data_IF_519462786918
#
_entry.id   IF_519462786918
#
_cell.length_a   1.000
_cell.length_b   1.000
_cell.length_c   1.000
_cell.angle_alpha   90.00
_cell.angle_beta   90.00
_cell.angle_gamma   90.00
#
_symmetry.space_group_name_H-M   'P 1'
#
loop_
_entity.id
_entity.type
_entity.pdbx_description
1 polymer ?
#
# COMPACT_ATOMS: atom_id res chain seq x y z
N UNK A 1 26.12 -10.22 -47.78
CA UNK A 1 25.10 -9.49 -47.93
C UNK A 1 23.67 -10.27 -47.75
N UNK A 2 23.37 -11.75 -47.72
CA UNK A 2 22.25 -12.33 -47.52
C UNK A 2 22.32 -12.55 -45.78
N UNK A 3 23.01 -12.65 -45.39
CA UNK A 3 23.05 -13.09 -43.82
C UNK A 3 23.44 -11.38 -42.78
N UNK A 4 23.15 -10.24 -43.57
CA UNK A 4 23.01 -9.24 -43.01
C UNK A 4 21.57 -8.99 -43.01
N UNK A 5 20.81 -9.22 -44.31
CA UNK A 5 19.72 -8.76 -44.76
C UNK A 5 18.83 -9.69 -43.71
N UNK A 6 19.08 -10.63 -43.32
CA UNK A 6 18.15 -12.14 -42.82
C UNK A 6 18.34 -11.22 -41.30
N UNK A 7 19.07 -10.88 -40.49
CA UNK A 7 19.29 -10.24 -39.62
C UNK A 7 18.51 -9.08 -39.26
N UNK A 8 18.18 -8.00 -40.04
CA UNK A 8 17.40 -6.98 -40.35
C UNK A 8 16.25 -7.46 -40.37
N UNK A 9 16.00 -8.13 -41.56
CA UNK A 9 14.57 -9.17 -41.19
C UNK A 9 13.89 -9.82 -39.82
N UNK A 10 14.67 -10.39 -38.76
CA UNK A 10 15.13 -10.98 -37.80
C UNK A 10 14.54 -9.77 -36.69
N UNK A 11 14.94 -8.57 -37.26
CA UNK A 11 14.95 -7.29 -36.17
C UNK A 11 13.74 -6.09 -36.45
N UNK A 12 13.09 -6.51 -37.36
CA UNK A 12 12.31 -5.70 -37.98
C UNK A 12 10.57 -6.87 -37.68
N UNK A 13 11.18 -7.95 -37.44
CA UNK A 13 9.94 -8.89 -36.75
C UNK A 13 9.64 -8.63 -35.22
N UNK A 14 10.69 -8.04 -34.47
CA UNK A 14 10.36 -7.54 -33.21
C UNK A 14 9.40 -6.57 -32.89
N UNK A 15 8.24 -7.14 -33.29
CA UNK A 15 7.32 -6.17 -32.99
C UNK A 15 6.96 -6.33 -31.44
N UNK A 16 7.11 -4.50 -31.07
CA UNK A 16 6.95 -4.12 -29.88
C UNK A 16 5.61 -4.42 -29.77
N UNK A 17 5.06 -5.53 -28.64
CA UNK A 17 3.75 -5.69 -28.06
C UNK A 17 3.35 -4.13 -27.32
N UNK A 18 2.60 -3.10 -27.80
CA UNK A 18 2.32 -2.00 -27.31
C UNK A 18 1.14 -2.84 -26.19
N UNK A 19 1.67 -2.26 -24.80
CA UNK A 19 0.78 -2.78 -23.97
C UNK A 19 -0.39 -1.75 -24.43
N UNK A 20 -1.61 -2.43 -23.98
CA UNK A 20 -2.89 -1.84 -24.50
C UNK A 20 -3.16 -1.10 -23.36
N UNK A 21 -3.35 0.10 -22.87
CA UNK A 21 -3.77 0.19 -21.39
C UNK A 21 -5.88 0.31 -21.74
N UNK A 22 -6.00 0.11 -21.29
CA UNK A 22 -7.83 0.21 -21.06
C UNK A 22 -8.45 1.54 -20.39
N UNK A 23 -9.32 2.10 -20.61
CA UNK A 23 -10.39 3.29 -20.54
C UNK A 23 -11.60 1.71 -19.95
N UNK A 24 -12.13 2.78 -19.04
CA UNK A 24 -13.73 2.08 -18.72
C UNK A 24 -14.79 1.80 -20.08
N UNK A 25 -14.19 2.89 -20.94
CA UNK A 25 -15.33 2.73 -22.61
C UNK A 25 -15.13 1.58 -22.95
N UNK A 26 -13.45 1.35 -23.34
CA UNK A 26 -12.25 0.02 -24.13
C UNK A 26 -12.77 -0.94 -23.62
N UNK A 27 -13.09 -0.96 -22.42
CA UNK A 27 -13.65 -2.58 -21.67
C UNK A 27 -15.03 -3.29 -23.27
N UNK A 28 -14.41 -4.25 -23.79
CA UNK A 28 -15.89 -4.77 -24.55
C UNK A 28 -17.09 -5.30 -23.33
N UNK A 29 -18.47 -4.64 -23.34
CA UNK A 29 -19.14 -5.41 -22.42
C UNK A 29 -20.04 -7.04 -23.40
N UNK A 30 -19.59 -8.08 -23.03
CA UNK A 30 -19.99 -8.83 -24.06
C UNK A 30 -21.26 -9.65 -23.43
N UNK A 31 -21.79 -8.99 -22.77
CA UNK A 31 -23.43 -9.29 -22.36
C UNK A 31 -24.11 -8.93 -23.12
N UNK A 32 -23.88 -7.74 -23.82
CA UNK A 32 -24.44 -6.74 -25.01
C UNK A 32 -24.23 -7.57 -26.05
N UNK A 33 -23.36 -8.12 -26.62
CA UNK A 33 -23.48 -8.90 -27.74
C UNK A 33 -24.02 -10.72 -27.56
N UNK A 34 -23.72 -11.18 -26.66
CA UNK A 34 -24.22 -12.26 -26.26
C UNK A 34 -24.56 -12.45 -24.74
N UNK A 35 -26.06 -13.00 -24.54
CA UNK A 35 -26.26 -12.75 -23.01
C UNK A 35 -25.80 -14.10 -22.43
N UNK A 36 -24.95 -15.16 -23.18
CA UNK A 36 -24.65 -16.19 -22.07
C UNK A 36 -22.97 -16.03 -22.37
N UNK A 37 -22.46 -15.01 -22.64
CA UNK A 37 -21.25 -14.55 -22.01
C UNK A 37 -20.80 -13.40 -21.24
N UNK A 38 -20.22 -13.84 -19.95
CA UNK A 38 -20.22 -12.96 -18.90
C UNK A 38 -18.77 -12.74 -18.30
N UNK A 39 -17.55 -13.20 -19.21
CA UNK A 39 -16.41 -13.07 -18.95
C UNK A 39 -15.72 -11.80 -20.25
N UNK A 40 -15.40 -10.68 -20.22
CA UNK A 40 -14.87 -9.76 -20.90
C UNK A 40 -13.68 -10.41 -20.67
N UNK A 41 -12.41 -11.27 -21.87
CA UNK A 41 -10.63 -11.32 -21.72
C UNK A 41 -10.10 -10.85 -23.19
N UNK A 42 -10.39 -9.43 -23.37
CA UNK A 42 -9.64 -8.86 -24.96
C UNK A 42 -8.30 -8.72 -24.94
N UNK A 43 -7.66 -9.74 -23.96
CA UNK A 43 -6.18 -9.81 -23.89
C UNK A 43 -5.56 -11.20 -23.91
N UNK A 44 -6.67 -11.97 -23.63
CA UNK A 44 -6.42 -13.45 -23.85
C UNK A 44 -5.71 -14.20 -22.40
N UNK A 45 -5.69 -13.12 -21.06
CA UNK A 45 -5.43 -13.92 -20.20
C UNK A 45 -5.78 -15.09 -19.79
N UNK A 46 -6.88 -15.45 -19.94
CA UNK A 46 -7.52 -16.26 -19.55
C UNK A 46 -8.03 -17.49 -20.98
N UNK A 47 -7.72 -18.58 -20.60
CA UNK A 47 -7.59 -19.52 -21.64
C UNK A 47 -9.34 -19.69 -21.91
N UNK A 48 -9.20 -20.13 -22.76
CA UNK A 48 -10.85 -20.23 -23.77
C UNK A 48 -11.61 -21.42 -22.54
N UNK A 49 -10.87 -22.24 -22.44
CA UNK A 49 -11.46 -23.37 -21.49
C UNK A 49 -11.86 -22.72 -20.37
N UNK A 50 -11.30 -21.85 -19.89
CA UNK A 50 -11.12 -21.25 -18.20
C UNK A 50 -12.31 -20.22 -18.90
N UNK A 51 -12.54 -19.49 -19.65
CA UNK A 51 -13.78 -18.85 -19.93
C UNK A 51 -15.07 -19.22 -20.04
N UNK A 52 -15.33 -20.48 -20.82
CA UNK A 52 -16.29 -21.31 -20.88
C UNK A 52 -16.74 -21.87 -19.48
N UNK A 53 -15.86 -22.35 -18.38
CA UNK A 53 -16.53 -22.90 -17.06
C UNK A 53 -16.90 -21.43 -16.23
N UNK A 54 -16.00 -20.49 -16.42
CA UNK A 54 -16.25 -18.93 -15.77
C UNK A 54 -17.80 -18.51 -15.95
N UNK A 55 -18.46 -18.68 -16.99
CA UNK A 55 -19.62 -18.11 -17.96
C UNK A 55 -20.64 -19.35 -18.16
N UNK A 56 -20.41 -20.68 -17.51
CA UNK A 56 -21.17 -21.37 -16.95
C UNK A 56 -21.92 -21.14 -15.58
N UNK A 57 -20.68 -20.65 -14.91
CA UNK A 57 -20.69 -20.39 -13.03
C UNK A 57 -22.21 -19.02 -13.59
N UNK A 58 -21.51 -18.47 -13.98
CA UNK A 58 -22.05 -17.10 -13.76
C UNK A 58 -23.30 -17.61 -14.82
N UNK A 59 -23.91 -17.85 -15.88
CA UNK A 59 -24.91 -18.45 -16.12
C UNK A 59 -26.00 -19.45 -14.73
N UNK A 60 -25.11 -20.14 -14.49
CA UNK A 60 -25.83 -20.76 -13.04
C UNK A 60 -26.69 -19.99 -12.38
N UNK A 61 -25.33 -19.07 -12.01
CA UNK A 61 -26.07 -18.24 -10.92
C UNK A 61 -27.47 -16.92 -10.99
N UNK A 62 -27.05 -16.71 -12.25
CA UNK A 62 -28.31 -15.64 -12.95
C UNK A 62 -29.36 -16.43 -13.40
N UNK A 63 -29.43 -17.46 -13.93
CA UNK A 63 -30.77 -18.62 -14.03
C UNK A 63 -31.27 -18.65 -12.99
N UNK A 64 -30.53 -19.47 -11.56
CA UNK A 64 -31.64 -19.05 -10.66
C UNK A 64 -31.68 -17.75 -9.48
N UNK A 65 -31.40 -16.61 -9.87
CA UNK A 65 -31.93 -15.97 -9.95
C UNK A 65 -31.12 -15.20 -8.12
N UNK A 66 -29.66 -15.68 -8.73
CA UNK A 66 -29.11 -15.65 -6.77
C UNK A 66 -28.05 -14.62 -7.02
N UNK A 67 -27.41 -14.47 -8.42
CA UNK A 67 -26.17 -13.29 -8.37
C UNK A 67 -25.98 -12.80 -10.56
N UNK A 68 -26.22 -11.24 -10.19
CA UNK A 68 -26.17 -11.06 -11.85
C UNK A 68 -24.48 -11.37 -11.76
N UNK A 69 -23.25 -11.90 -12.60
CA UNK A 69 -21.78 -11.49 -12.49
C UNK A 69 -21.71 -10.79 -13.52
N UNK A 70 -20.38 -10.28 -13.63
CA UNK A 70 -19.43 -9.76 -14.65
C UNK A 70 -17.71 -10.13 -14.74
N UNK A 71 -17.22 -10.38 -15.14
CA UNK A 71 -15.85 -10.81 -15.12
C UNK A 71 -15.10 -10.19 -16.26
N UNK A 72 -13.87 -9.55 -16.02
CA UNK A 72 -13.16 -8.80 -16.76
C UNK A 72 -11.44 -8.98 -16.34
N UNK A 73 -10.51 -9.31 -17.22
CA UNK A 73 -9.54 -9.81 -17.22
C UNK A 73 -8.52 -8.95 -18.05
N UNK A 74 -8.04 -7.93 -18.11
CA UNK A 74 -7.06 -7.30 -18.91
C UNK A 74 -5.76 -7.35 -18.62
N UNK A 75 -4.71 -6.89 -19.17
CA UNK A 75 -3.14 -6.54 -18.96
C UNK A 75 -3.12 -5.44 -18.51
N UNK A 76 -3.29 -4.44 -18.96
CA UNK A 76 -3.28 -2.94 -18.24
C UNK A 76 -4.37 -1.76 -18.01
N UNK A 77 -4.72 -1.20 -17.60
CA UNK A 77 -5.85 -0.07 -17.72
C UNK A 77 -4.89 1.00 -17.13
N UNK A 78 -5.45 2.44 -17.51
CA UNK A 78 -5.67 3.77 -17.87
C UNK A 78 -4.86 4.47 -16.55
N UNK A 79 -5.04 3.96 -15.46
CA UNK A 79 -5.29 4.38 -14.16
C UNK A 79 -4.36 3.64 -12.76
N UNK A 80 -4.10 4.38 -12.21
CA UNK A 80 -3.07 3.41 -10.76
C UNK A 80 -4.66 3.04 -9.78
N UNK A 81 -5.47 3.07 -9.42
CA UNK A 81 -6.43 2.86 -8.65
C UNK A 81 -7.45 1.85 -9.46
N UNK A 82 -7.19 0.70 -9.24
CA UNK A 82 -7.86 -0.31 -9.67
C UNK A 82 -9.68 -0.73 -9.58
N UNK A 83 -9.46 0.00 -7.97
CA UNK A 83 -10.48 -0.19 -7.10
C UNK A 83 -11.67 0.54 -7.75
N UNK A 84 -11.18 2.11 -8.00
CA UNK A 84 -12.29 3.08 -8.48
C UNK A 84 -12.53 2.67 -9.76
N UNK A 85 -11.63 2.21 -10.50
CA UNK A 85 -11.27 1.86 -12.09
C UNK A 85 -12.84 0.21 -12.07
N UNK A 86 -12.38 -0.65 -11.02
CA UNK A 86 -13.71 -1.64 -11.46
C UNK A 86 -14.94 -1.10 -10.55
N UNK A 87 -14.93 -0.11 -9.71
CA UNK A 87 -16.57 0.21 -9.57
C UNK A 87 -17.20 1.11 -10.77
N UNK A 88 -16.29 2.28 -11.31
CA UNK A 88 -16.85 2.84 -12.47
C UNK A 88 -17.66 1.84 -13.25
N UNK A 89 -16.70 0.90 -13.49
CA UNK A 89 -16.86 0.16 -14.97
C UNK A 89 -17.91 -1.02 -14.52
N UNK A 90 -18.74 -1.77 -13.38
CA UNK A 90 -19.26 -2.35 -13.04
C UNK A 90 -20.76 -1.39 -12.93
N UNK A 91 -20.31 -0.23 -12.47
CA UNK A 91 -21.80 0.40 -12.26
C UNK A 91 -22.32 0.96 -13.42
N UNK A 92 -21.07 1.70 -14.43
CA UNK A 92 -21.77 1.66 -15.85
C UNK A 92 -21.86 0.36 -16.46
N UNK A 93 -21.92 -1.03 -16.76
CA UNK A 93 -22.03 -1.73 -17.41
C UNK A 93 -23.90 -2.47 -16.10
N UNK A 94 -24.41 -1.78 -15.00
CA UNK A 94 -25.30 -1.72 -14.06
C UNK A 94 -25.29 -2.89 -13.70
N UNK A 95 -24.07 -4.02 -13.57
CA UNK A 95 -24.32 -4.87 -13.11
C UNK A 95 -25.17 -5.27 -11.48
N UNK A 96 -25.96 -6.04 -11.32
CA UNK A 96 -26.50 -6.69 -10.29
C UNK A 96 -27.98 -4.79 -10.05
N UNK A 97 -28.22 -4.11 -11.00
CA UNK A 97 -29.00 -3.02 -10.85
C UNK A 97 -30.50 -3.57 -10.41
N UNK A 98 -31.42 -4.65 -10.82
CA UNK A 98 -32.35 -5.23 -10.52
C UNK A 98 -32.90 -5.32 -9.31
N UNK A 99 -31.91 -6.10 -8.39
CA UNK A 99 -31.97 -6.33 -7.49
C UNK A 99 -30.60 -6.28 -6.44
N UNK A 100 -29.90 -5.64 -6.91
CA UNK A 100 -28.74 -5.61 -5.34
C UNK A 100 -27.69 -6.25 -5.36
N UNK A 101 -27.88 -7.40 -6.48
CA UNK A 101 -26.81 -9.03 -6.19
C UNK A 101 -26.13 -8.98 -7.17
N UNK A 102 -24.91 -7.96 -7.77
CA UNK A 102 -24.54 -8.27 -8.29
C UNK A 102 -22.67 -8.12 -8.30
N UNK A 103 -22.18 -9.07 -9.10
CA UNK A 103 -21.12 -9.33 -8.24
C UNK A 103 -19.60 -9.12 -10.13
N UNK A 104 -19.18 -8.07 -9.34
CA UNK A 104 -17.81 -7.39 -10.63
C UNK A 104 -16.66 -8.17 -10.05
N UNK A 105 -15.95 -8.58 -10.88
CA UNK A 105 -14.34 -9.39 -11.03
C UNK A 105 -13.53 -8.34 -11.90
N UNK A 106 -12.79 -7.83 -11.21
CA UNK A 106 -11.40 -7.54 -11.73
C UNK A 106 -10.67 -7.83 -11.91
N UNK A 107 -9.46 -8.75 -12.72
CA UNK A 107 -8.30 -9.05 -13.08
C UNK A 107 -7.41 -8.07 -13.64
N UNK A 108 -6.17 -7.50 -13.34
CA UNK A 108 -5.37 -6.76 -13.99
C UNK A 108 -3.79 -7.43 -13.47
N UNK A 109 -3.34 -7.84 -15.42
CA UNK A 109 -2.10 -8.54 -15.26
C UNK A 109 -1.19 -7.79 -14.51
N UNK A 110 -0.64 -6.44 -15.28
CA UNK A 110 0.63 -5.99 -15.36
C UNK A 110 -0.26 -5.85 -13.23
N UNK A 111 -0.97 -5.10 -12.68
CA UNK A 111 -0.69 -4.46 -11.66
C UNK A 111 -0.83 -5.74 -10.41
N UNK A 112 -1.00 -7.58 -10.89
CA UNK A 112 -1.05 -8.41 -10.25
C UNK A 112 -2.00 -8.11 -9.60
N UNK A 113 -2.90 -7.55 -9.93
CA UNK A 113 -4.42 -7.48 -8.57
C UNK A 113 -6.15 -7.47 -9.02
N UNK A 114 -6.37 -8.39 -8.19
CA UNK A 114 -7.90 -8.22 -8.27
C UNK A 114 -8.92 -8.09 -7.50
N UNK A 115 -9.96 -7.07 -8.14
CA UNK A 115 -11.18 -6.52 -7.05
C UNK A 115 -11.71 -7.09 -7.29
N UNK A 116 -13.32 -7.14 -5.93
CA UNK A 116 -14.36 -7.69 -6.09
C UNK A 116 -15.25 -6.67 -6.01
N UNK A 117 -16.58 -6.56 -6.96
CA UNK A 117 -17.28 -5.38 -6.51
C UNK A 117 -18.76 -6.12 -6.20
N UNK A 118 -19.21 -5.95 -5.32
CA UNK A 118 -20.40 -6.65 -4.70
C UNK A 118 -21.60 -5.79 -4.30
N UNK A 119 -22.65 -5.64 -4.79
CA UNK A 119 -24.15 -5.40 -4.69
C UNK A 119 -24.40 -5.41 -3.17
N UNK A 120 -25.26 -4.71 -2.59
CA UNK A 120 -25.98 -4.25 -1.43
C UNK A 120 -26.42 -5.71 -1.20
N UNK A 121 -26.99 -6.51 -2.04
CA UNK A 121 -28.37 -7.21 -1.85
C UNK A 121 -27.64 -8.92 -1.88
N UNK A 122 -26.25 -8.72 -1.76
CA UNK A 122 -25.38 -10.08 -1.93
C UNK A 122 -24.52 -10.22 -0.59
N UNK A 123 -24.06 -8.99 0.16
CA UNK A 123 -23.51 -8.63 1.40
C UNK A 123 -23.71 -9.68 2.73
N UNK A 124 -24.77 -10.04 2.53
CA UNK A 124 -24.91 -10.71 3.93
C UNK A 124 -24.61 -12.29 3.24
N UNK A 125 -24.16 -12.40 2.26
CA UNK A 125 -23.98 -13.61 2.03
C UNK A 125 -22.38 -13.76 1.55
N UNK A 126 -21.98 -12.90 0.93
CA UNK A 126 -20.70 -12.63 0.64
C UNK A 126 -20.01 -11.40 0.71
N UNK A 127 -19.89 -10.88 1.86
CA UNK A 127 -19.50 -9.74 2.75
C UNK A 127 -18.06 -10.01 1.87
N UNK A 128 -16.85 -8.70 2.05
CA UNK A 128 -16.04 -8.15 2.02
C UNK A 128 -14.67 -9.40 2.41
N UNK A 129 -15.01 -10.03 3.87
CA UNK A 129 -14.57 -10.65 4.36
C UNK A 129 -14.03 -12.10 3.54
N UNK A 130 -15.44 -12.68 3.41
CA UNK A 130 -15.29 -13.79 2.22
C UNK A 130 -15.01 -13.56 1.34
N UNK A 131 -14.81 -12.37 0.72
CA UNK A 131 -14.22 -12.07 -1.05
C UNK A 131 -12.73 -11.93 -0.98
N UNK A 132 -12.15 -11.57 0.64
CA UNK A 132 -10.80 -11.46 0.61
C UNK A 132 -10.19 -13.05 1.03
N UNK A 133 -11.37 -13.73 1.77
CA UNK A 133 -10.65 -15.23 1.90
C UNK A 133 -10.60 -15.98 0.74
N UNK A 134 -11.61 -15.94 -0.25
CA UNK A 134 -11.65 -16.64 -1.45
C UNK A 134 -10.89 -16.08 -2.38
N UNK A 135 -10.10 -14.98 -2.43
CA UNK A 135 -9.15 -13.95 -3.07
C UNK A 135 -7.90 -14.98 -2.41
N UNK A 136 -7.67 -14.96 -1.15
CA UNK A 136 -6.29 -15.84 -0.30
C UNK A 136 -6.12 -16.51 -1.02
N UNK A 137 -7.09 -17.35 -0.42
CA UNK A 137 -6.96 -19.26 -0.21
C UNK A 137 -7.36 -19.68 -1.78
N UNK A 138 -7.87 -19.47 -2.27
CA UNK A 138 -8.65 -19.98 -4.04
C UNK A 138 -7.87 -19.53 -5.01
N UNK A 139 -7.59 -18.23 -5.20
CA UNK A 139 -7.36 -17.54 -6.33
C UNK A 139 -5.70 -17.22 -6.79
N UNK A 140 -4.91 -16.48 -5.18
CA UNK A 140 -3.60 -16.41 -5.44
C UNK A 140 -2.55 -17.46 -5.47
N UNK A 141 -3.10 -18.60 -5.14
CA UNK A 141 -2.20 -20.12 -5.30
C UNK A 141 -1.68 -20.22 -6.33
N UNK A 142 -3.00 -19.87 -7.83
CA UNK A 142 -2.49 -19.97 -8.72
C UNK A 142 -1.94 -19.13 -9.53
N UNK A 143 -2.21 -17.83 -9.10
CA UNK A 143 -1.57 -16.66 -9.73
C UNK A 143 -0.45 -16.42 -9.40
N UNK A 144 -0.03 -16.82 -8.45
CA UNK A 144 1.67 -16.93 -7.98
C UNK A 144 2.44 -17.69 -8.88
N UNK A 145 1.83 -18.78 -9.38
CA UNK A 145 2.36 -19.70 -10.41
C UNK A 145 1.86 -18.98 -11.99
N UNK A 146 1.55 -18.39 -11.82
CA UNK A 146 1.06 -17.76 -13.22
C UNK A 146 -0.10 -18.61 -13.88
N UNK A 147 -1.10 -19.01 -13.14
CA UNK A 147 -2.10 -19.46 -13.57
C UNK A 147 -3.29 -18.45 -13.44
N UNK A 148 -3.63 -17.85 -14.30
CA UNK A 148 -4.46 -17.14 -13.85
C UNK A 148 -5.84 -17.52 -14.34
N UNK A 149 -5.65 -18.58 -15.16
CA UNK A 149 -7.15 -19.49 -15.95
C UNK A 149 -7.78 -20.09 -14.06
N UNK A 150 -6.74 -20.79 -13.70
CA UNK A 150 -6.97 -21.87 -12.68
C UNK A 150 -7.75 -21.38 -11.42
N UNK A 151 -6.64 -20.15 -10.96
CA UNK A 151 -7.35 -19.12 -9.92
C UNK A 151 -8.69 -18.76 -10.32
N UNK A 152 -9.00 -17.70 -11.37
CA UNK A 152 -10.34 -17.19 -11.74
C UNK A 152 -11.63 -18.49 -11.76
N UNK A 153 -10.97 -19.87 -12.21
CA UNK A 153 -12.32 -20.94 -12.02
C UNK A 153 -12.00 -21.05 -10.70
N UNK A 154 -11.31 -21.76 -9.95
CA UNK A 154 -11.20 -21.68 -8.57
C UNK A 154 -12.08 -20.92 -7.46
N UNK A 155 -11.85 -19.27 -8.17
CA UNK A 155 -12.63 -18.27 -6.93
C UNK A 155 -13.83 -17.86 -7.71
N UNK A 156 -14.43 -18.51 -8.54
CA UNK A 156 -15.66 -18.43 -9.38
C UNK A 156 -16.35 -19.68 -8.59
N UNK A 157 -15.89 -21.01 -8.47
CA UNK A 157 -16.44 -22.41 -7.61
C UNK A 157 -16.67 -21.86 -6.38
N UNK A 158 -15.67 -20.98 -5.47
CA UNK A 158 -16.15 -21.17 -4.37
C UNK A 158 -16.73 -19.82 -4.29
N UNK A 159 -16.67 -18.92 -4.99
CA UNK A 159 -18.02 -17.75 -4.81
C UNK A 159 -19.57 -18.78 -5.01
N UNK A 160 -19.61 -19.43 -6.32
CA UNK A 160 -20.39 -20.47 -6.15
C UNK A 160 -20.81 -20.85 -5.01
N UNK A 161 -20.08 -21.64 -4.88
CA UNK A 161 -20.88 -22.54 -3.37
C UNK A 161 -21.06 -21.42 -2.21
N UNK A 162 -20.12 -20.88 -1.59
CA UNK A 162 -20.82 -19.61 -0.87
C UNK A 162 -22.35 -19.07 -1.12
N UNK A 163 -22.70 -19.01 -1.97
CA UNK A 163 -23.93 -18.84 -2.59
C UNK A 163 -25.02 -19.29 -2.58
N UNK A 164 -24.67 -20.45 -2.58
CA UNK A 164 -25.00 -22.21 -2.54
C UNK A 164 -25.69 -22.10 -1.20
N UNK A 165 -24.83 -21.76 0.04
CA UNK A 165 -25.22 -22.24 1.06
C UNK A 165 -23.88 -22.99 1.76
N UNK A 166 -23.19 -22.85 1.19
CA UNK A 166 -21.46 -24.07 1.61
C UNK A 166 -20.64 -22.92 2.22
N UNK A 167 -20.40 -23.12 3.85
CA UNK A 167 -19.45 -22.67 4.56
C UNK A 167 -17.79 -23.20 3.47
N UNK A 168 -17.47 -22.46 3.47
CA UNK A 168 -15.89 -22.61 2.47
C UNK A 168 -14.93 -23.23 3.90
N UNK A 169 -14.73 -24.06 3.64
CA UNK A 169 -13.43 -25.04 4.26
C UNK A 169 -13.01 -24.37 4.72
N UNK A 170 -12.91 -24.11 6.34
CA UNK A 170 -11.99 -23.64 7.23
C UNK A 170 -10.43 -24.38 7.07
N UNK A 171 -10.32 -25.32 6.47
CA UNK A 171 -9.00 -25.89 5.70
C UNK A 171 -7.73 -25.31 5.25
N UNK A 172 -8.35 -24.28 4.55
CA UNK A 172 -6.85 -23.75 4.18
C UNK A 172 -6.19 -22.75 5.56
N UNK A 173 -5.07 -23.60 5.46
CA UNK A 173 -3.80 -22.99 6.68
C UNK A 173 -4.04 -21.81 6.89
N UNK A 174 -4.39 -21.71 8.44
CA UNK A 174 -4.44 -20.01 8.79
C UNK A 174 -2.64 -19.73 8.65
N UNK A 175 -1.94 -20.53 8.24
CA UNK A 175 -0.26 -19.84 7.74
C UNK A 175 -0.17 -18.62 6.60
N UNK A 176 -1.32 -18.60 5.85
CA UNK A 176 -1.38 -17.40 4.91
C UNK A 176 -1.48 -16.11 5.33
N UNK A 177 -0.73 -15.98 6.58
CA UNK A 177 0.05 -14.34 6.79
C UNK A 177 0.22 -14.52 5.27
N UNK A 178 -0.02 -13.31 5.02
CA UNK A 178 0.67 -12.87 3.86
C UNK A 178 2.41 -12.96 4.00
N UNK A 179 2.65 -13.13 3.44
CA UNK A 179 4.11 -13.15 2.92
C UNK A 179 4.26 -12.38 1.89
N UNK A 180 4.15 -10.97 1.91
CA UNK A 180 4.03 -9.70 1.94
C UNK A 180 5.83 -10.01 1.87
N UNK A 181 6.76 -9.73 1.10
CA UNK A 181 8.65 -9.69 0.95
C UNK A 181 8.55 -9.12 2.14
N UNK A 182 8.16 -9.76 3.35
CA UNK A 182 8.96 -9.34 4.54
C UNK A 182 10.36 -9.59 4.90
N UNK A 183 11.08 -10.41 4.07
CA UNK A 183 12.30 -10.32 3.91
C UNK A 183 13.36 -9.31 3.62
N UNK A 184 12.36 -8.54 2.91
CA UNK A 184 13.37 -7.07 2.20
C UNK A 184 12.73 -6.15 3.66
N UNK A 185 11.45 -6.19 4.16
CA UNK A 185 11.38 -5.67 5.62
C UNK A 185 12.13 -5.55 6.57
N UNK A 186 12.44 -7.08 6.97
CA UNK A 186 13.37 -7.73 8.06
C UNK A 186 14.82 -6.84 7.89
N UNK A 187 15.28 -6.82 6.91
CA UNK A 187 16.29 -6.51 6.31
C UNK A 187 16.55 -5.41 6.57
N UNK A 188 15.60 -4.05 6.11
CA UNK A 188 15.57 -3.08 5.86
C UNK A 188 15.48 -2.60 7.76
N UNK A 189 14.56 -3.11 8.36
CA UNK A 189 14.18 -3.08 9.59
C UNK A 189 15.64 -3.49 10.65
N UNK A 190 16.48 -4.59 9.94
CA UNK A 190 17.56 -4.85 10.84
C UNK A 190 18.90 -3.67 10.52
N UNK A 191 18.67 -3.22 9.27
CA UNK A 191 19.97 -1.98 8.34
C UNK A 191 19.01 -0.67 9.49
N UNK A 192 18.18 -0.21 9.72
CA UNK A 192 18.06 0.86 10.58
C UNK A 192 18.01 0.63 12.01
N UNK A 193 17.86 -0.51 12.50
CA UNK A 193 18.44 -0.79 14.45
C UNK A 193 19.83 -0.62 14.03
N UNK A 194 20.61 -1.43 13.43
CA UNK A 194 21.86 -1.48 13.21
C UNK A 194 22.54 -0.13 12.84
N UNK A 195 21.86 0.80 12.37
CA UNK A 195 22.10 2.75 11.83
C UNK A 195 21.99 3.44 13.53
N UNK A 196 20.83 2.80 14.06
CA UNK A 196 20.38 3.31 15.61
C UNK A 196 21.34 3.05 16.42
N UNK A 197 22.12 1.90 16.36
CA UNK A 197 23.02 1.19 17.52
C UNK A 197 24.31 2.09 17.22
N UNK A 198 24.53 1.92 15.58
CA UNK A 198 25.66 2.43 15.41
C UNK A 198 25.74 4.11 16.07
N UNK A 199 24.94 5.05 15.81
CA UNK A 199 24.67 6.03 15.89
C UNK A 199 24.84 6.24 17.31
N UNK A 200 23.88 5.45 18.00
CA UNK A 200 24.31 5.47 19.69
C UNK A 200 25.42 5.44 20.41
N UNK A 201 26.47 4.41 19.81
CA UNK A 201 27.48 3.91 19.96
C UNK A 201 28.30 5.31 19.71
N UNK A 202 28.26 6.13 18.22
CA UNK A 202 29.03 7.36 18.32
C UNK A 202 29.08 8.31 18.90
N UNK A 203 27.91 8.03 19.40
CA UNK A 203 27.56 9.40 20.78
C UNK A 203 28.03 9.17 21.61
N UNK A 204 27.86 7.73 22.21
CA UNK A 204 28.47 7.58 23.54
C UNK A 204 29.95 7.57 23.71
N UNK A 205 30.59 7.37 22.42
CA UNK A 205 32.26 7.73 22.42
C UNK A 205 32.39 9.01 22.25
N UNK A 206 31.22 9.64 21.87
CA UNK A 206 31.91 11.37 21.64
C UNK A 206 31.79 11.62 23.11
N UNK A 207 30.85 11.49 23.48
CA UNK A 207 30.71 11.95 24.95
C UNK A 207 31.62 11.60 26.33
N UNK A 208 32.37 10.51 26.03
CA UNK A 208 33.56 9.83 26.92
C UNK A 208 34.69 10.53 26.51
N UNK A 209 34.90 10.54 25.14
CA UNK A 209 36.13 11.94 24.44
C UNK A 209 35.79 12.91 25.13
N UNK A 210 34.41 13.53 24.85
CA UNK A 210 34.43 15.15 25.57
C UNK A 210 34.74 15.32 27.06
N UNK A 211 34.03 13.92 28.18
CA UNK A 211 34.43 14.40 29.62
C UNK A 211 36.19 13.75 29.92
N UNK A 212 36.87 12.99 28.94
CA UNK A 212 37.98 12.39 28.85
C UNK A 212 39.28 13.62 29.57
N UNK A 213 39.69 14.03 30.42
CA UNK A 213 41.02 14.58 31.02
C UNK A 213 41.77 14.72 30.02
N UNK A 214 42.45 15.96 29.29
CA UNK A 214 43.87 15.19 28.45
C UNK A 214 44.90 14.71 29.44
N UNK A 215 45.23 15.34 30.74
CA UNK A 215 46.35 15.30 31.56
C UNK A 215 46.18 13.65 31.88
N UNK A 216 45.72 13.39 32.75
CA UNK A 216 45.11 12.28 33.34
C UNK A 216 44.26 11.21 33.20
N UNK A 217 44.42 11.12 31.50
CA UNK A 217 43.38 10.29 30.55
C UNK A 217 41.85 9.88 31.33
N UNK A 218 41.64 10.20 32.25
CA UNK A 218 40.37 9.97 33.24
C UNK A 218 38.94 10.40 32.74
N UNK A 219 37.40 9.96 32.93
CA UNK A 219 36.67 10.67 32.63
C UNK A 219 36.08 11.01 33.83
N UNK A 220 36.29 13.06 34.20
CA UNK A 220 36.30 13.21 35.18
C UNK A 220 36.29 14.67 35.30
N UNK A 221 36.12 15.33 33.88
CA UNK A 221 36.01 16.79 33.52
C UNK A 221 34.39 16.97 33.41
N UNK A 222 34.57 17.84 34.55
CA UNK A 222 33.12 18.96 34.99
C UNK A 222 33.35 20.04 34.42
N UNK A 223 32.07 20.39 34.41
CA UNK A 223 31.67 21.71 33.53
C UNK A 223 31.75 22.63 34.58
N UNK A 224 32.52 24.09 34.95
CA UNK A 224 32.47 24.88 35.83
C UNK A 224 31.54 25.90 35.53
N UNK A 225 31.97 26.49 34.96
CA UNK A 225 31.63 27.95 34.09
C UNK A 225 31.30 27.84 32.56
N UNK A 226 30.64 29.26 32.66
CA UNK A 226 30.27 29.25 30.77
C UNK A 226 30.43 30.81 30.35
N UNK A 227 31.36 31.62 29.98
CA UNK A 227 31.68 32.66 29.79
C UNK A 227 31.43 33.35 28.10
N UNK A 228 30.55 33.92 28.20
CA UNK A 228 29.69 34.65 26.75
C UNK A 228 30.95 35.50 26.02
N UNK A 229 31.95 35.16 25.15
CA UNK A 229 32.83 36.08 24.43
C UNK A 229 32.71 36.94 23.29
N UNK A 230 31.86 36.59 23.13
CA UNK A 230 31.68 37.75 21.73
C UNK A 230 30.07 37.05 21.28
N UNK A 231 29.01 38.32 20.26
CA UNK A 231 27.92 38.21 20.24
C UNK A 231 28.04 38.73 18.70
N UNK A 232 27.79 37.99 17.35
CA UNK A 232 27.89 38.74 15.97
C UNK A 232 26.13 38.29 15.77
N UNK A 233 26.10 38.65 14.71
CA UNK A 233 24.83 38.69 13.57
C UNK A 233 24.81 37.15 13.46
N UNK A 234 23.72 36.66 13.97
CA UNK A 234 23.47 35.30 14.30
C UNK A 234 24.19 33.93 14.98
N UNK A 235 25.11 34.36 15.47
CA UNK A 235 26.52 33.87 16.21
C UNK A 235 26.22 34.16 17.41
N UNK A 236 26.88 33.41 18.49
CA UNK A 236 27.44 33.23 19.76
C UNK A 236 28.51 32.64 20.32
N UNK A 237 29.71 33.23 20.50
CA UNK A 237 30.82 32.76 21.02
C UNK A 237 30.90 32.45 22.53
N UNK A 238 30.57 31.53 23.23
CA UNK A 238 30.99 30.79 24.60
C UNK A 238 32.42 29.87 24.67
N UNK A 239 32.83 30.34 25.81
CA UNK A 239 34.10 29.77 26.24
C UNK A 239 33.69 28.86 27.17
N UNK A 240 33.23 27.76 27.83
CA UNK A 240 33.58 26.61 28.37
C UNK A 240 34.91 26.55 29.28
N UNK A 241 34.33 26.75 30.98
CA UNK A 241 35.43 26.23 31.59
C UNK A 241 35.42 24.90 32.37
N UNK A 242 35.77 23.78 31.90
CA UNK A 242 36.12 22.51 32.92
C UNK A 242 37.09 22.16 33.42
N UNK A 243 36.58 21.35 34.94
CA UNK A 243 37.42 20.99 35.59
C UNK A 243 37.52 19.25 36.34
N UNK A 244 39.02 19.02 35.76
CA UNK A 244 38.71 17.82 36.34
C UNK A 244 38.41 17.29 37.97
N UNK A 245 37.84 16.38 38.63
CA UNK A 245 37.75 16.44 39.76
C UNK A 245 38.83 15.41 40.21
N UNK A 246 39.86 14.94 39.10
CA UNK A 246 40.72 13.85 39.88
C UNK A 246 42.28 14.94 40.31
N UNK A 247 42.51 15.30 39.20
CA UNK A 247 43.99 16.33 39.12
C UNK A 247 43.51 17.85 39.11
N UNK A 248 42.57 18.37 38.65
CA UNK A 248 42.48 19.78 38.90
C UNK A 248 42.87 20.58 37.73
N UNK A 249 43.25 19.36 36.50
CA UNK A 249 43.58 20.37 36.15
C UNK A 249 41.96 21.22 35.00
N UNK A 250 42.68 22.36 34.54
CA UNK A 250 41.18 23.53 33.87
C UNK A 250 41.92 23.39 32.21
N UNK A 251 40.74 22.78 31.92
CA UNK A 251 40.67 23.14 30.13
C UNK A 251 39.45 24.17 29.70
N UNK A 252 40.00 24.75 28.89
CA UNK A 252 38.53 25.64 28.39
C UNK A 252 38.66 25.61 27.06
N UNK A 253 37.20 25.62 26.44
CA UNK A 253 36.74 25.03 24.99
C UNK A 253 35.70 25.98 24.77
N UNK A 254 35.89 26.48 23.33
CA UNK A 254 34.88 27.57 22.61
C UNK A 254 33.96 26.94 22.26
N UNK A 255 32.75 27.41 22.31
CA UNK A 255 31.73 27.02 21.43
C UNK A 255 30.83 28.14 20.96
N UNK A 256 30.55 27.73 19.40
CA UNK A 256 29.53 28.60 18.62
C UNK A 256 28.28 28.06 18.69
N UNK A 257 27.02 28.91 19.12
CA UNK A 257 25.60 28.57 19.16
C UNK A 257 25.10 29.51 18.17
N UNK A 258 24.70 28.93 16.97
CA UNK A 258 23.67 29.40 16.05
C UNK A 258 22.55 29.82 16.35
N UNK A 259 22.10 31.06 16.52
CA UNK A 259 20.52 31.65 16.48
C UNK A 259 19.64 31.24 15.52
N UNK A 260 19.31 30.24 15.75
CA UNK A 260 18.03 29.77 14.70
C UNK A 260 16.72 30.49 14.42
N UNK A 261 16.82 31.54 15.89
CA UNK A 261 15.44 32.60 15.63
C UNK A 261 15.46 33.31 14.18
N UNK A 262 16.41 33.55 13.15
CA UNK A 262 15.76 34.42 11.80
C UNK A 262 15.41 34.36 11.03
N UNK A 263 15.11 32.77 11.03
CA UNK A 263 14.27 32.06 9.44
C UNK A 263 13.13 31.41 9.32
N UNK A 264 12.03 32.53 10.85
CA UNK A 264 10.61 32.16 10.67
C UNK A 264 9.81 33.63 10.19
N UNK A 265 10.25 34.18 9.61
CA UNK A 265 9.47 35.40 9.19
C UNK A 265 9.05 35.35 7.56
N UNK A 266 8.54 34.42 6.96
CA UNK A 266 7.81 34.70 6.01
C UNK A 266 7.08 33.03 5.26
N UNK A 267 5.55 33.05 5.69
CA UNK A 267 5.28 32.11 5.39
C UNK A 267 4.27 31.48 6.21
N UNK A 268 3.04 32.07 6.09
CA UNK A 268 1.98 31.59 7.13
C UNK A 268 1.74 30.53 6.73
N UNK A 269 1.12 29.22 7.90
CA UNK A 269 0.67 27.73 7.85
C UNK A 269 0.84 26.68 9.17
N UNK A 270 0.61 27.13 10.24
CA UNK A 270 0.02 26.53 11.11
C UNK A 270 0.07 24.60 11.37
N UNK A 271 0.49 24.39 11.99
CA UNK A 271 0.55 22.65 11.96
C UNK A 271 -0.59 22.62 12.72
N UNK A 272 -1.33 21.79 12.09
CA UNK A 272 -2.72 21.55 12.10
C UNK A 272 -2.91 20.39 14.02
N UNK A 273 -2.44 20.72 15.22
CA UNK A 273 -2.28 19.56 16.53
C UNK A 273 -4.11 19.07 16.39
N UNK A 274 -4.04 18.11 15.98
CA UNK A 274 -5.00 16.92 16.03
C UNK A 274 -5.37 16.62 17.73
N UNK A 275 -5.84 17.44 18.47
CA UNK A 275 -6.10 17.17 20.02
C UNK A 275 -7.48 16.46 20.12
N UNK A 276 -7.38 15.13 20.99
CA UNK A 276 -8.63 14.46 21.01
C UNK A 276 -9.32 14.91 22.62
N UNK A 277 -10.72 14.71 22.43
CA UNK A 277 -11.35 14.01 23.52
C UNK A 277 -11.54 15.11 24.28
N UNK A 278 -12.67 15.33 24.96
CA UNK A 278 -13.00 16.06 26.12
C UNK A 278 -14.89 16.12 26.67
N UNK A 279 -15.00 15.32 26.26
CA UNK A 279 -16.83 15.07 27.26
C UNK A 279 -16.65 16.34 28.16
N UNK A 280 -18.04 17.59 27.83
CA UNK A 280 -18.57 17.85 28.80
C UNK A 280 -19.74 18.35 28.55
N UNK A 281 -20.59 18.12 29.40
CA UNK A 281 -22.29 18.26 29.67
C UNK A 281 -22.58 19.32 30.20
N UNK A 282 -23.99 19.96 30.05
CA UNK A 282 -24.71 20.97 30.56
C UNK A 282 -25.23 21.71 29.41
N UNK A 283 -26.01 22.04 29.04
CA UNK A 283 -27.34 22.14 29.63
C UNK A 283 -27.65 23.76 29.76
N UNK A 284 -29.06 23.81 29.16
CA UNK A 284 -30.14 24.47 29.48
C UNK A 284 -30.01 26.06 28.63
N UNK A 285 -31.16 26.41 28.23
CA UNK A 285 -32.13 27.35 28.49
C UNK A 285 -32.69 28.77 27.89
N UNK A 286 -33.29 28.90 26.64
CA UNK A 286 -34.54 29.52 26.72
C UNK A 286 -34.48 30.85 26.81
N UNK A 287 -35.05 31.52 25.96
CA UNK A 287 -35.61 33.19 25.64
C UNK A 287 -35.29 33.85 24.06
N UNK A 288 -35.76 34.23 23.31
CA UNK A 288 -36.81 34.58 23.42
C UNK A 288 -37.16 36.06 22.83
N UNK A 289 -38.10 36.46 22.25
CA UNK A 289 -38.60 37.62 21.28
C UNK A 289 -37.55 38.67 20.71
N UNK A 290 -37.92 38.62 19.77
CA UNK A 290 -39.07 39.74 19.05
C UNK A 290 -38.81 39.21 17.75
#
# INVERSE_FOLDING_TARGET
MKRILTIILVLIFCHTAEARSYDVEDIPNVQLSNRYNFTSNPDGILSAAAVAKIDSICYDLRHRGIAQTAVVAVDEISTDDVFEFAYELFSKWGVGSKSNSGIGILLVESAREIRFVTGYGIEGVLPDAICKRIQTQYMLPYFRNGDYSGGMVAGLEAIRAVLNGSELDAGGNDDYVGEDDDEAAWALAGFFIIMIIGSMIIVIIADRKSRTCPECKQIALQKDSTRLLSRNFGASTYEDTYICAKCGTIVKRKRQDYDSTHNNRRGGGGPIIMGGGGFGRGGGSFGGRR
#
